data_IF_311518034084
#
_entry.id   IF_311518034084
#
_cell.length_a   1.000
_cell.length_b   1.000
_cell.length_c   1.000
_cell.angle_alpha   90.00
_cell.angle_beta   90.00
_cell.angle_gamma   90.00
#
_symmetry.space_group_name_H-M   'P 1'
#
loop_
_entity.id
_entity.type
_entity.pdbx_description
1 polymer ?
#
# COMPACT_ATOMS: atom_id res chain seq x y z
N UNK A 1 6.61 15.91 -12.85
CA UNK A 1 5.14 15.11 -12.12
C UNK A 1 4.12 16.37 -11.92
N UNK A 2 3.20 15.49 -12.48
CA UNK A 2 1.40 16.68 -12.27
C UNK A 2 1.16 16.96 -11.04
N UNK A 3 0.89 17.54 -10.11
CA UNK A 3 0.15 18.11 -9.11
C UNK A 3 -1.03 17.64 -8.80
N UNK A 4 -1.98 17.20 -10.12
CA UNK A 4 -3.11 16.21 -10.02
C UNK A 4 -2.57 14.74 -9.51
N UNK A 5 -1.68 14.54 -9.73
CA UNK A 5 -1.57 12.69 -8.98
C UNK A 5 -1.61 12.76 -7.89
N UNK A 6 -0.45 14.01 -7.38
CA UNK A 6 -0.09 13.87 -5.72
C UNK A 6 -1.17 14.26 -5.05
N UNK A 7 -2.55 14.87 -5.40
CA UNK A 7 -3.77 14.92 -4.91
C UNK A 7 -4.82 13.68 -5.11
N UNK A 8 -5.00 13.10 -5.93
CA UNK A 8 -5.44 11.92 -5.94
C UNK A 8 -5.03 10.75 -5.46
N UNK A 9 -3.80 10.65 -5.35
CA UNK A 9 -3.16 9.54 -4.09
C UNK A 9 -3.31 10.34 -2.63
N UNK A 10 -3.32 11.45 -2.48
CA UNK A 10 -3.36 12.17 -1.05
C UNK A 10 -5.06 11.84 -0.45
N UNK A 11 -6.28 12.10 -2.11
CA UNK A 11 -7.53 12.03 -1.52
C UNK A 11 -8.18 10.45 -1.18
N UNK A 12 -7.10 9.42 -2.52
CA UNK A 12 -7.69 8.05 -1.94
C UNK A 12 -7.40 7.38 -0.74
N UNK A 13 -5.91 8.01 -0.02
CA UNK A 13 -5.97 7.81 1.62
C UNK A 13 -6.28 8.18 2.01
N UNK A 14 -7.14 9.32 2.31
CA UNK A 14 -7.81 10.21 3.09
C UNK A 14 -9.13 9.63 2.84
N UNK A 15 -9.94 8.91 2.06
CA UNK A 15 -11.18 8.35 1.54
C UNK A 15 -11.28 6.51 2.02
N UNK A 16 -9.87 6.03 2.31
CA UNK A 16 -9.32 4.82 2.99
C UNK A 16 -10.06 4.47 4.37
N UNK A 17 -10.77 3.80 4.42
CA UNK A 17 -11.59 2.94 6.26
C UNK A 17 -10.97 1.92 6.30
N UNK A 18 -10.24 0.96 5.58
CA UNK A 18 -9.89 -0.26 5.72
C UNK A 18 -8.27 -0.20 4.42
N UNK A 19 -7.15 -1.16 5.15
CA UNK A 19 -6.94 -1.77 4.21
C UNK A 19 -6.20 -3.37 3.94
N UNK A 20 -6.48 -4.01 3.47
CA UNK A 20 -5.92 -5.20 3.22
C UNK A 20 -4.41 -5.12 2.79
N UNK A 21 -3.40 -6.10 3.50
CA UNK A 21 -2.23 -6.87 2.62
C UNK A 21 -2.04 -7.75 2.53
N UNK A 22 -1.10 -8.02 1.38
CA UNK A 22 -0.74 -9.49 0.79
C UNK A 22 0.46 -9.07 0.61
N UNK A 23 0.94 -10.51 0.70
CA UNK A 23 2.52 -10.74 0.04
C UNK A 23 2.74 -10.64 -1.17
N UNK A 24 3.43 -10.53 -1.88
CA UNK A 24 4.18 -10.08 -3.07
C UNK A 24 3.45 -11.09 -4.12
N UNK A 25 2.67 -11.99 -4.29
CA UNK A 25 1.63 -12.53 -5.20
C UNK A 25 0.57 -11.78 -5.07
N UNK A 26 0.30 -10.58 -4.24
CA UNK A 26 -0.43 -9.78 -4.14
C UNK A 26 -2.22 -10.19 -4.68
N UNK A 27 -3.50 -9.63 -4.46
CA UNK A 27 -4.80 -10.04 -3.84
C UNK A 27 -5.07 -10.83 -5.28
N UNK A 28 -4.45 -10.99 -6.17
CA UNK A 28 -4.86 -11.58 -7.39
C UNK A 28 -5.39 -10.87 -8.69
N UNK A 29 -5.71 -11.78 -9.56
CA UNK A 29 -6.30 -11.44 -10.89
C UNK A 29 -8.31 -12.12 -10.11
N UNK A 30 -9.32 -11.92 -10.47
CA UNK A 30 -11.01 -12.15 -10.14
C UNK A 30 -11.12 -13.46 -10.97
N UNK A 31 -10.17 -13.81 -11.72
CA UNK A 31 -10.48 -14.35 -13.21
C UNK A 31 -9.83 -16.11 -13.34
N UNK A 32 -8.50 -16.42 -12.42
CA UNK A 32 -8.10 -17.76 -12.16
C UNK A 32 -8.65 -18.43 -11.02
N UNK A 33 -9.69 -19.66 -11.11
CA UNK A 33 -10.20 -20.43 -10.71
C UNK A 33 -8.53 -21.46 -10.02
N UNK A 34 -7.64 -20.99 -8.70
CA UNK A 34 -7.37 -21.35 -7.78
C UNK A 34 -7.54 -21.41 -6.26
N UNK A 35 -8.16 -23.02 -5.98
CA UNK A 35 -8.36 -23.24 -4.53
C UNK A 35 -7.49 -22.88 -3.46
N UNK A 36 -7.28 -21.87 -3.39
CA UNK A 36 -6.00 -21.26 -2.17
C UNK A 36 -6.45 -19.99 -1.92
N UNK A 37 -6.95 -19.95 -0.58
CA UNK A 37 -7.82 -18.39 -0.04
C UNK A 37 -6.40 -17.61 0.24
N UNK A 38 -6.22 -16.67 -0.54
CA UNK A 38 -4.80 -16.40 -0.57
C UNK A 38 -4.27 -15.49 0.72
N UNK A 39 -2.88 -15.58 1.34
CA UNK A 39 -3.11 -15.17 3.04
C UNK A 39 -3.02 -13.79 2.75
N UNK A 40 -4.54 -12.99 3.25
CA UNK A 40 -4.23 -11.73 3.62
C UNK A 40 -3.38 -11.74 5.12
N UNK A 41 -2.08 -10.95 4.97
CA UNK A 41 -1.47 -10.92 6.11
C UNK A 41 -1.67 -9.66 7.09
N UNK A 42 -2.32 -8.96 6.59
CA UNK A 42 -3.08 -7.97 7.92
C UNK A 42 -4.47 -7.73 6.97
N UNK A 43 -5.68 -6.95 8.32
CA UNK A 43 -7.03 -6.96 7.65
C UNK A 43 -6.98 -5.66 8.54
N UNK A 44 -6.80 -4.57 8.74
CA UNK A 44 -6.91 -3.45 9.71
C UNK A 44 -7.97 -2.27 9.12
N UNK A 45 -8.93 -2.15 9.96
CA UNK A 45 -9.97 -1.21 9.89
C UNK A 45 -10.14 -0.27 11.30
N UNK A 46 -9.23 -0.28 12.22
CA UNK A 46 -8.74 0.63 13.35
C UNK A 46 -8.63 1.90 12.65
N UNK A 47 -9.34 3.14 13.33
CA UNK A 47 -9.25 4.29 13.00
C UNK A 47 -7.75 4.73 13.37
N UNK A 48 -7.13 4.38 14.57
CA UNK A 48 -6.00 5.26 14.76
C UNK A 48 -5.01 4.95 13.63
N UNK A 49 -5.01 3.32 13.69
CA UNK A 49 -3.91 2.95 12.39
C UNK A 49 -4.24 3.50 11.45
N UNK A 50 -5.31 3.64 10.87
CA UNK A 50 -5.58 4.13 9.48
C UNK A 50 -5.18 5.67 9.50
N UNK A 51 -5.40 6.46 10.61
CA UNK A 51 -4.61 7.55 9.90
C UNK A 51 -3.04 7.57 10.26
N UNK A 52 -2.64 7.27 10.96
CA UNK A 52 -0.95 6.58 11.37
C UNK A 52 -0.35 6.00 9.68
N UNK A 53 -1.40 5.07 9.07
CA UNK A 53 -0.89 4.44 8.01
C UNK A 53 -0.94 5.81 7.10
N UNK A 54 -1.82 6.94 6.53
CA UNK A 54 -1.93 7.63 5.95
C UNK A 54 -0.36 8.66 6.21
N UNK A 55 -0.30 9.52 7.05
CA UNK A 55 1.13 9.66 7.58
C UNK A 55 2.49 8.94 7.04
N UNK A 56 2.16 8.03 7.28
CA UNK A 56 3.49 6.79 6.62
C UNK A 56 3.20 6.49 5.62
N UNK A 57 2.12 6.78 4.27
CA UNK A 57 2.04 6.65 2.98
C UNK A 57 2.46 7.90 2.59
N UNK A 58 2.40 9.02 3.37
CA UNK A 58 2.60 10.15 2.60
C UNK A 58 4.08 10.18 1.57
N UNK A 59 4.00 10.67 0.47
CA UNK A 59 5.14 10.60 -0.58
C UNK A 59 5.78 12.04 -0.40
N UNK A 60 6.95 11.97 -1.17
CA UNK A 60 7.83 13.31 -0.97
C UNK A 60 7.19 13.98 -2.02
N UNK A 61 6.93 15.82 -1.59
CA UNK A 61 6.43 16.49 -2.75
C UNK A 61 7.50 16.98 -4.08
N UNK A 62 8.37 16.19 -4.18
CA UNK A 62 9.07 16.25 -5.37
C UNK A 62 9.89 14.75 -5.74
N UNK A 63 9.00 14.34 -5.74
CA UNK A 63 8.93 12.74 -6.20
C UNK A 63 9.22 12.73 -7.32
N UNK A 64 10.16 12.06 -8.12
CA UNK A 64 9.97 11.84 -9.97
C UNK A 64 9.54 10.50 -9.76
N UNK A 65 8.12 10.63 -10.93
CA UNK A 65 7.44 9.03 -11.21
C UNK A 65 8.62 8.53 -11.64
N UNK A 66 8.98 6.64 -11.23
CA UNK A 66 10.05 6.50 -11.75
C UNK A 66 9.21 4.67 -12.04
N UNK A 67 9.70 3.73 -13.14
CA UNK A 67 9.24 2.72 -13.75
C UNK A 67 10.03 1.42 -13.16
N UNK A 68 10.37 1.05 -11.99
CA UNK A 68 10.81 0.11 -11.69
C UNK A 68 10.74 -0.91 -12.23
N UNK A 69 11.98 -1.97 -12.80
CA UNK A 69 11.50 -3.33 -13.36
C UNK A 69 11.20 -4.12 -11.84
N UNK A 70 10.94 -3.76 -10.92
CA UNK A 70 11.17 -4.73 -9.60
C UNK A 70 9.43 -5.18 -9.14
N UNK A 71 9.25 -6.63 -8.97
CA UNK A 71 7.79 -6.52 -8.53
C UNK A 71 8.10 -6.14 -6.48
N UNK A 72 6.47 -5.27 -6.24
CA UNK A 72 6.45 -5.09 -5.05
C UNK A 72 6.38 -6.00 -3.94
N UNK A 73 7.39 -6.00 -2.85
CA UNK A 73 7.44 -6.63 -1.58
C UNK A 73 5.93 -7.16 -0.83
N UNK A 74 5.12 -6.18 -0.82
CA UNK A 74 3.73 -6.33 -0.47
C UNK A 74 2.77 -5.60 -1.43
N UNK A 75 1.54 -6.18 -1.20
CA UNK A 75 0.19 -5.50 -1.78
C UNK A 75 -0.51 -4.56 -0.60
N UNK A 76 -0.65 -3.30 -0.83
CA UNK A 76 -1.87 -2.67 -0.07
C UNK A 76 -3.11 -2.67 -0.90
N UNK A 77 -4.44 -3.37 -0.53
CA UNK A 77 -5.71 -2.51 -1.06
C UNK A 77 -6.34 -2.23 0.07
N UNK A 78 -6.78 -1.21 -0.89
CA UNK A 78 -6.96 0.41 -0.24
C UNK A 78 -8.87 0.42 -0.33
N UNK A 79 -9.67 0.20 0.77
CA UNK A 79 -10.79 -0.27 0.89
C UNK A 79 -11.78 1.38 1.19
N UNK A 80 -12.54 1.77 0.49
CA UNK A 80 -13.64 3.24 1.03
C UNK A 80 -14.56 2.31 2.39
N UNK A 81 -15.39 3.64 2.66
CA UNK A 81 -16.22 3.23 3.93
C UNK A 81 -17.07 2.23 3.47
N UNK A 82 -17.73 2.20 1.94
CA UNK A 82 -18.95 1.42 1.57
C UNK A 82 -18.09 -0.24 1.32
N UNK A 83 -16.75 -0.38 1.71
CA UNK A 83 -15.77 -1.55 1.49
C UNK A 83 -15.82 -1.78 0.38
N UNK A 84 -15.37 -0.71 -0.98
CA UNK A 84 -15.52 -0.95 -1.77
C UNK A 84 -13.60 -0.18 -2.43
N UNK A 85 -13.36 -1.31 -3.38
CA UNK A 85 -11.68 -1.17 -3.45
C UNK A 85 -11.78 0.50 -4.05
N UNK A 86 -10.68 1.05 -3.40
CA UNK A 86 -10.15 2.44 -4.33
C UNK A 86 -9.55 2.46 -5.00
N UNK A 87 -8.21 1.34 -4.14
CA UNK A 87 -7.01 1.46 -4.99
C UNK A 87 -5.94 -0.26 -4.56
N UNK A 88 -5.30 -0.34 -5.53
CA UNK A 88 -4.17 -1.60 -5.01
C UNK A 88 -2.77 -0.93 -5.68
N UNK A 89 -2.06 -0.66 -4.66
CA UNK A 89 -0.45 -0.50 -4.49
C UNK A 89 0.37 -0.95 -3.96
N UNK A 90 1.76 -0.92 -4.46
CA UNK A 90 2.24 -1.96 -4.18
C UNK A 90 3.53 -1.52 -3.33
N UNK A 91 4.12 -1.67 -2.44
CA UNK A 91 5.46 -1.31 -1.46
C UNK A 91 6.63 -1.91 -1.95
N UNK A 92 7.36 -1.19 -2.33
CA UNK A 92 8.87 -1.60 -3.14
C UNK A 92 10.07 -0.70 -1.76
N UNK A 93 10.39 -1.77 -1.33
CA UNK A 93 11.10 -1.62 -0.24
C UNK A 93 12.39 -0.71 -0.30
N UNK A 94 13.12 0.33 0.39
CA UNK A 94 12.86 0.68 1.65
C UNK A 94 11.33 1.77 1.52
N UNK A 95 11.56 2.37 0.39
CA UNK A 95 11.80 3.69 0.00
C UNK A 95 10.64 4.45 -0.99
N UNK A 96 9.81 3.14 -1.05
CA UNK A 96 8.57 3.31 -2.85
C UNK A 96 7.81 2.96 -2.56
N UNK A 97 6.48 3.56 -3.43
CA UNK A 97 5.35 3.34 -3.36
C UNK A 97 5.07 2.80 -5.24
N UNK A 98 4.60 1.92 -5.58
CA UNK A 98 3.81 1.33 -7.04
C UNK A 98 2.31 2.05 -7.00
N UNK A 99 2.43 3.11 -7.47
CA UNK A 99 1.31 3.86 -7.91
C UNK A 99 -0.03 3.22 -8.84
N UNK A 100 -0.46 1.75 -8.72
CA UNK A 100 -1.32 1.25 -9.98
C UNK A 100 -0.02 1.37 -11.29
N UNK A 101 -0.50 1.58 -12.48
CA UNK A 101 0.07 1.55 -13.68
C UNK A 101 0.61 3.07 -13.62
N UNK A 102 0.55 3.97 -12.98
CA UNK A 102 1.44 5.49 -13.15
C UNK A 102 2.61 5.31 -12.75
N UNK A 103 3.37 4.53 -12.14
CA UNK A 103 4.74 4.50 -12.05
C UNK A 103 4.93 4.46 -10.13
N UNK A 104 6.29 4.52 -10.01
CA UNK A 104 6.61 4.41 -8.41
C UNK A 104 6.86 5.91 -8.05
N UNK A 105 6.24 5.84 -6.72
CA UNK A 105 6.57 6.73 -6.11
C UNK A 105 7.71 7.37 -4.90
N UNK A 106 8.38 8.25 -4.23
CA UNK A 106 9.14 7.70 -3.01
C UNK A 106 8.22 8.06 -2.05
N UNK A 107 8.35 7.61 -0.99
CA UNK A 107 7.83 7.79 0.53
C UNK A 107 8.71 8.99 1.16
N UNK A 108 8.32 10.03 1.42
CA UNK A 108 8.81 10.58 2.49
C UNK A 108 9.18 10.62 3.85
N UNK A 109 8.53 9.50 4.32
CA UNK A 109 9.21 8.69 5.87
C UNK A 109 9.26 7.40 5.19
N UNK A 110 10.08 6.95 4.72
CA UNK A 110 10.41 5.27 4.57
C UNK A 110 10.15 4.42 5.84
N UNK A 111 10.83 5.02 6.99
CA UNK A 111 10.66 4.52 8.21
C UNK A 111 9.05 3.88 8.75
N UNK A 112 8.48 5.37 8.66
CA UNK A 112 7.32 5.35 9.37
C UNK A 112 6.65 4.28 8.91
N UNK A 113 6.68 3.91 7.53
CA UNK A 113 5.58 2.81 7.03
C UNK A 113 6.59 1.56 7.58
N UNK A 114 7.29 1.01 7.72
CA UNK A 114 8.06 -0.29 8.36
C UNK A 114 7.41 -0.23 9.54
N UNK A 115 7.70 1.27 10.90
CA UNK A 115 7.27 1.02 12.12
C UNK A 115 5.50 0.77 11.77
N UNK A 116 4.46 1.51 11.26
CA UNK A 116 3.80 1.22 11.11
C UNK A 116 3.23 -0.16 10.79
N UNK A 117 3.85 -1.16 9.54
CA UNK A 117 3.97 -2.60 9.56
C UNK A 117 3.99 -3.27 10.83
N UNK A 118 5.32 -3.17 11.57
CA UNK A 118 5.69 -3.72 12.81
C UNK A 118 4.41 -3.52 13.88
N UNK A 119 3.95 -2.73 14.38
CA UNK A 119 2.33 -1.95 15.11
C UNK A 119 1.58 -2.67 14.94
N UNK A 120 0.79 -2.84 13.60
CA UNK A 120 -0.42 -2.93 13.07
C UNK A 120 -0.65 -4.27 12.33
N UNK A 121 0.48 -4.00 11.67
CA UNK A 121 0.48 -5.76 10.63
C UNK A 121 1.59 -6.28 10.69
N UNK A 122 2.12 -6.68 12.07
CA UNK A 122 3.10 -7.93 12.41
C UNK A 122 3.87 -8.76 11.32
N UNK A 123 2.74 -9.53 10.96
CA UNK A 123 2.70 -10.54 9.87
C UNK A 123 3.24 -10.32 8.54
N UNK A 124 2.68 -9.04 8.01
CA UNK A 124 3.54 -8.03 7.26
C UNK A 124 4.73 -7.89 6.83
N UNK A 125 5.31 -7.08 8.61
CA UNK A 125 6.80 -6.82 8.57
C UNK A 125 7.47 -7.77 8.71
N UNK A 126 7.01 -9.40 9.52
CA UNK A 126 7.88 -10.61 8.85
C UNK A 126 7.95 -10.97 7.56
N UNK A 127 7.11 -11.04 6.86
CA UNK A 127 7.13 -11.15 5.45
C UNK A 127 8.22 -10.49 4.48
N UNK A 128 8.25 -9.49 4.79
CA UNK A 128 9.08 -8.43 4.60
C UNK A 128 11.23 -8.88 4.53
N UNK A 129 11.18 -9.71 6.27
CA UNK A 129 11.83 -9.24 6.42
C UNK A 129 13.13 -10.38 6.36
N UNK A 130 12.59 -11.16 5.57
CA UNK A 130 13.76 -12.43 4.77
C UNK A 130 13.79 -12.06 3.25
#
# INVERSE_FOLDING_TARGET
MTTALLADVAETFERTSRVRIFDSAGPGEPHRKRRGRRSVLADQRDAEALAHLRTALALRPDTEVMDWMQWPDLWLELLGPDDGRLAVIGYLRPDWLRWESDGDLELRDPTAFVQWLTRWAPAAATATAG
#
